data_IF_993468416106
#
_entry.id   IF_993468416106
#
_cell.length_a   1.000
_cell.length_b   1.000
_cell.length_c   1.000
_cell.angle_alpha   90.00
_cell.angle_beta   90.00
_cell.angle_gamma   90.00
#
_symmetry.space_group_name_H-M   'P 1'
#
loop_
_entity.id
_entity.type
_entity.pdbx_description
1 polymer ?
#
# COMPACT_ATOMS: atom_id res chain seq x y z
N UNK A 1 -18.71 23.31 -16.22
CA UNK A 1 -18.82 23.29 -14.57
C UNK A 1 -18.59 21.78 -14.49
N UNK A 2 -17.08 21.73 -13.56
CA UNK A 2 -16.96 19.84 -13.46
C UNK A 2 -18.40 19.49 -12.71
N UNK A 3 -18.55 18.54 -12.94
CA UNK A 3 -19.55 17.26 -11.68
C UNK A 3 -18.82 17.65 -10.52
N UNK A 4 -20.25 17.77 -9.43
CA UNK A 4 -19.46 17.63 -8.87
C UNK A 4 -19.09 16.16 -7.81
N UNK A 5 -17.83 16.14 -7.35
CA UNK A 5 -17.33 14.90 -7.02
C UNK A 5 -18.36 14.34 -5.91
N UNK A 6 -18.57 13.02 -5.94
CA UNK A 6 -19.38 12.62 -5.00
C UNK A 6 -18.63 12.30 -3.80
N UNK A 7 -19.47 11.92 -2.87
CA UNK A 7 -19.28 11.51 -1.50
C UNK A 7 -18.77 9.95 -1.25
N UNK A 8 -16.98 10.36 -1.18
CA UNK A 8 -16.15 8.95 -1.05
C UNK A 8 -15.77 8.21 -0.07
N UNK A 9 -16.31 6.76 0.35
CA UNK A 9 -15.98 6.22 1.52
C UNK A 9 -14.15 5.72 1.32
N UNK A 10 -13.31 6.01 2.26
CA UNK A 10 -12.25 5.51 1.89
C UNK A 10 -11.65 4.33 2.87
N UNK A 11 -12.34 4.67 3.83
CA UNK A 11 -11.66 3.82 5.33
C UNK A 11 -12.92 3.51 5.57
N UNK A 12 -13.06 1.71 6.50
CA UNK A 12 -13.82 1.52 7.17
C UNK A 12 -13.22 0.18 7.79
N UNK A 13 -13.86 0.21 9.01
CA UNK A 13 -13.14 -0.71 10.42
C UNK A 13 -14.43 -1.33 10.84
N UNK A 14 -14.40 -1.96 12.16
CA UNK A 14 -15.20 -3.06 12.55
C UNK A 14 -16.13 -1.87 13.12
N UNK A 15 -15.58 -0.35 14.09
CA UNK A 15 -16.19 0.34 14.80
C UNK A 15 -15.57 2.14 14.35
N UNK A 16 -15.48 2.35 13.12
CA UNK A 16 -15.28 3.62 12.16
C UNK A 16 -15.07 3.67 11.03
N UNK A 17 -15.72 4.89 10.10
CA UNK A 17 -16.07 5.25 8.73
C UNK A 17 -15.51 6.18 8.30
N UNK A 18 -14.77 6.68 7.18
CA UNK A 18 -14.48 8.08 7.03
C UNK A 18 -14.43 8.37 5.67
N UNK A 19 -15.38 9.19 5.35
CA UNK A 19 -16.11 9.78 4.26
C UNK A 19 -15.53 11.01 3.87
N UNK A 20 -15.57 11.22 2.52
CA UNK A 20 -14.56 12.57 1.90
C UNK A 20 -15.38 13.19 0.86
N UNK A 21 -15.81 14.55 1.08
CA UNK A 21 -16.42 15.24 -0.07
C UNK A 21 -15.47 16.71 -0.32
N UNK A 22 -14.75 16.53 -1.34
CA UNK A 22 -13.59 17.26 -1.88
C UNK A 22 -12.63 17.18 -0.93
N UNK A 23 -12.77 18.41 -0.03
CA UNK A 23 -11.63 18.16 1.25
C UNK A 23 -12.13 18.50 2.48
N UNK A 24 -14.06 17.85 2.41
CA UNK A 24 -14.49 17.34 3.59
C UNK A 24 -14.29 16.50 4.78
N UNK A 25 -13.46 16.15 5.20
CA UNK A 25 -13.51 14.74 5.85
C UNK A 25 -14.71 14.16 7.08
N UNK A 26 -15.05 13.60 7.09
CA UNK A 26 -17.01 13.39 7.58
C UNK A 26 -16.38 12.00 8.35
N UNK A 27 -15.90 11.98 9.39
CA UNK A 27 -15.51 10.55 10.53
C UNK A 27 -16.75 10.29 11.26
N UNK A 28 -16.88 9.30 11.10
CA UNK A 28 -17.88 8.24 11.94
C UNK A 28 -17.22 7.26 12.85
N UNK A 29 -17.53 7.85 14.34
CA UNK A 29 -17.00 6.38 15.05
C UNK A 29 -18.23 6.12 16.24
N UNK A 30 -18.21 4.74 16.86
CA UNK A 30 -18.67 4.32 17.72
C UNK A 30 -19.62 3.33 16.90
N UNK A 31 -19.61 2.81 15.30
CA UNK A 31 -20.15 2.10 14.78
C UNK A 31 -20.03 0.67 15.59
N UNK A 32 -21.34 -0.08 15.48
CA UNK A 32 -21.33 -1.37 15.84
C UNK A 32 -20.74 -2.47 14.48
N UNK A 33 -19.85 -3.36 14.74
CA UNK A 33 -19.16 -4.50 13.78
C UNK A 33 -20.09 -4.92 12.99
N UNK A 34 -19.97 -5.51 11.64
CA UNK A 34 -20.81 -6.27 10.74
C UNK A 34 -22.29 -5.43 10.55
N UNK A 35 -21.91 -4.48 10.75
CA UNK A 35 -23.50 -3.53 10.23
C UNK A 35 -23.41 -2.03 9.33
N UNK A 36 -24.47 -2.43 8.69
CA UNK A 36 -24.56 -1.45 7.40
C UNK A 36 -24.95 -0.49 7.82
N UNK A 37 -24.83 0.75 7.37
CA UNK A 37 -25.27 2.13 7.69
C UNK A 37 -24.83 2.85 6.23
N UNK A 38 -25.86 3.87 5.79
CA UNK A 38 -25.88 5.23 5.03
C UNK A 38 -25.73 6.28 4.92
N UNK A 39 -24.73 6.72 4.88
CA UNK A 39 -24.27 8.38 4.70
C UNK A 39 -24.05 9.18 3.62
N UNK A 40 -24.92 10.13 3.98
CA UNK A 40 -24.85 10.97 2.84
C UNK A 40 -24.71 10.75 1.70
N UNK A 41 -25.86 9.35 1.30
CA UNK A 41 -25.98 8.57 0.39
C UNK A 41 -25.23 7.45 -0.01
N UNK A 42 -23.61 7.18 0.45
CA UNK A 42 -22.92 5.81 0.48
C UNK A 42 -23.28 4.88 1.54
N UNK A 43 -23.70 3.60 1.33
CA UNK A 43 -23.92 2.69 1.90
C UNK A 43 -22.85 1.55 2.51
N UNK A 44 -22.30 1.38 3.55
CA UNK A 44 -21.28 0.25 3.58
C UNK A 44 -21.86 -0.11 4.98
N UNK A 45 -20.77 -1.20 4.83
CA UNK A 45 -21.00 -2.56 6.01
C UNK A 45 -19.37 -1.94 6.34
N UNK A 46 -19.50 -1.61 8.11
CA UNK A 46 -18.31 -2.30 9.15
C UNK A 46 -17.71 -3.28 9.40
N UNK A 47 -16.38 -3.51 8.92
CA UNK A 47 -15.97 -5.09 9.08
C UNK A 47 -16.38 -5.80 10.73
N UNK A 48 -16.53 -7.24 10.62
CA UNK A 48 -16.89 -7.58 11.96
C UNK A 48 -15.24 -7.29 12.52
N UNK A 49 -15.23 -7.65 13.82
CA UNK A 49 -14.22 -7.58 14.73
C UNK A 49 -13.23 -8.94 14.45
N UNK A 50 -12.03 -9.50 14.13
CA UNK A 50 -11.21 -10.33 14.37
C UNK A 50 -11.52 -10.36 15.85
N UNK A 51 -11.50 -12.01 15.76
CA UNK A 51 -11.39 -12.65 17.12
C UNK A 51 -10.65 -12.61 17.90
N UNK A 52 -10.39 -12.45 18.94
CA UNK A 52 -9.42 -12.53 20.54
C UNK A 52 -9.13 -10.92 20.80
N UNK A 53 -7.94 -10.81 21.23
CA UNK A 53 -7.50 -9.83 22.15
C UNK A 53 -7.00 -9.04 20.73
N UNK A 54 -6.87 -7.88 20.56
CA UNK A 54 -5.52 -6.87 19.71
C UNK A 54 -4.38 -6.47 20.38
N UNK A 55 -3.47 -7.18 19.94
CA UNK A 55 -1.97 -7.61 20.28
C UNK A 55 -1.29 -6.27 19.79
N UNK A 56 -1.50 -5.92 18.39
CA UNK A 56 -0.38 -4.80 17.95
C UNK A 56 -0.80 -3.87 17.09
N UNK A 57 -0.97 -2.66 16.63
CA UNK A 57 -0.63 -1.97 15.49
C UNK A 57 0.44 -1.63 14.67
N UNK A 58 0.49 -2.14 13.04
CA UNK A 58 1.88 -1.25 12.79
C UNK A 58 0.93 -0.82 11.70
N UNK A 59 1.63 0.17 10.71
CA UNK A 59 1.27 0.95 9.74
C UNK A 59 2.69 0.67 8.49
N UNK A 60 1.89 0.88 7.27
CA UNK A 60 2.91 1.12 6.26
C UNK A 60 2.99 2.08 5.63
N UNK A 61 4.02 2.88 4.95
CA UNK A 61 3.73 4.05 3.97
C UNK A 61 4.65 3.64 3.09
N UNK A 62 4.33 3.89 1.35
CA UNK A 62 4.51 3.49 0.60
C UNK A 62 5.02 4.71 -0.26
N UNK A 63 6.14 4.80 -1.10
CA UNK A 63 6.10 5.25 -3.11
C UNK A 63 5.69 7.25 -2.18
N UNK A 64 6.64 7.13 -1.10
CA UNK A 64 6.83 8.23 -0.79
C UNK A 64 8.03 10.04 -1.69
N UNK A 65 8.39 9.70 -2.61
CA UNK A 65 8.66 10.06 -3.81
C UNK A 65 9.62 11.71 -2.99
N UNK A 66 10.42 11.37 -2.36
CA UNK A 66 11.12 12.78 -1.65
C UNK A 66 11.98 13.16 -2.60
N UNK A 67 11.74 14.80 -2.90
CA UNK A 67 12.54 15.13 -3.97
C UNK A 67 12.03 15.13 -5.35
N UNK A 68 11.21 14.42 -5.34
CA UNK A 68 10.17 14.67 -6.68
C UNK A 68 9.39 15.22 -7.40
N UNK A 69 9.51 17.00 -8.40
CA UNK A 69 9.41 17.80 -8.28
C UNK A 69 8.03 17.57 -9.50
N UNK A 70 7.96 16.51 -10.17
CA UNK A 70 6.66 16.43 -11.14
C UNK A 70 6.21 14.99 -11.28
N UNK A 71 4.83 15.50 -10.69
CA UNK A 71 4.04 13.74 -10.56
C UNK A 71 3.23 13.74 -11.72
N UNK A 72 2.97 12.82 -11.78
CA UNK A 72 2.28 11.85 -12.84
C UNK A 72 3.21 11.74 -14.96
N UNK A 73 4.35 12.05 -14.27
CA UNK A 73 5.47 12.11 -15.63
C UNK A 73 5.50 10.52 -15.86
N UNK A 74 6.26 9.90 -16.89
CA UNK A 74 6.28 8.58 -17.30
C UNK A 74 7.81 8.73 -17.81
N UNK A 75 8.82 8.05 -17.46
CA UNK A 75 10.06 8.67 -18.16
C UNK A 75 10.21 10.03 -18.33
N UNK A 76 10.53 10.25 -19.91
CA UNK A 76 10.89 11.56 -20.05
C UNK A 76 9.84 11.90 -21.11
N UNK A 77 8.86 11.45 -21.11
CA UNK A 77 7.19 11.83 -21.86
C UNK A 77 6.69 12.93 -21.65
N UNK A 78 6.75 13.94 -22.51
CA UNK A 78 6.24 15.22 -21.76
C UNK A 78 4.81 15.34 -22.00
N UNK A 79 3.70 14.13 -22.18
CA UNK A 79 2.47 14.21 -22.39
C UNK A 79 2.06 13.95 -21.20
N UNK A 80 0.67 14.52 -21.12
CA UNK A 80 0.30 14.88 -18.92
C UNK A 80 -0.89 14.20 -18.99
N UNK A 81 -2.28 15.00 -18.15
CA UNK A 81 -1.64 16.36 -17.27
C UNK A 81 -0.36 15.99 -16.15
N UNK A 82 0.53 16.82 -16.27
CA UNK A 82 1.65 16.75 -15.57
C UNK A 82 1.20 17.76 -13.90
N UNK A 83 1.40 17.07 -12.95
CA UNK A 83 1.28 18.14 -11.61
C UNK A 83 2.29 18.63 -11.20
N UNK A 84 2.85 19.35 -10.71
CA UNK A 84 3.67 20.20 -9.95
C UNK A 84 3.28 21.01 -8.81
N UNK A 85 4.33 21.61 -7.67
CA UNK A 85 3.76 22.37 -6.74
C UNK A 85 3.96 23.54 -7.36
N UNK A 86 2.66 24.75 -7.35
CA UNK A 86 2.56 26.10 -8.06
C UNK A 86 3.73 26.83 -7.26
N UNK A 87 3.92 28.35 -7.66
CA UNK A 87 5.22 28.96 -6.93
C UNK A 87 4.09 29.48 -5.25
N UNK A 88 5.14 29.16 -4.41
CA UNK A 88 4.94 29.13 -3.22
C UNK A 88 4.22 28.14 -2.28
N UNK A 89 4.01 27.30 -2.90
CA UNK A 89 3.76 25.74 -2.25
C UNK A 89 4.81 25.22 -1.86
N UNK A 90 4.67 24.03 -1.12
CA UNK A 90 5.44 23.50 -0.50
C UNK A 90 5.78 22.02 -1.41
N UNK A 91 6.95 21.37 -1.40
CA UNK A 91 6.96 20.73 -2.17
C UNK A 91 5.98 19.87 -2.13
N UNK A 92 5.10 19.22 -2.86
CA UNK A 92 3.95 18.09 -2.70
C UNK A 92 4.43 16.66 -1.89
N UNK A 93 5.83 16.40 -2.20
CA UNK A 93 5.94 14.97 -1.56
C UNK A 93 6.48 15.67 0.04
N UNK A 94 6.82 16.57 0.59
CA UNK A 94 6.77 16.70 1.79
C UNK A 94 5.35 17.19 2.18
N UNK A 95 4.26 18.21 1.66
CA UNK A 95 2.71 17.96 1.55
C UNK A 95 2.44 16.65 2.04
N UNK A 96 2.34 15.53 1.08
CA UNK A 96 2.03 14.60 1.36
C UNK A 96 2.49 13.60 2.70
N UNK A 97 3.45 13.62 2.56
CA UNK A 97 4.37 12.72 3.85
C UNK A 97 3.79 13.18 5.03
N UNK A 98 3.63 14.82 5.38
CA UNK A 98 3.47 15.38 6.77
C UNK A 98 2.31 15.02 6.75
N UNK A 99 1.65 14.81 6.19
CA UNK A 99 -0.34 14.34 6.36
C UNK A 99 -0.17 12.89 6.39
N UNK A 100 0.54 12.21 5.81
CA UNK A 100 0.44 10.48 6.17
C UNK A 100 0.81 10.08 7.47
N UNK A 101 1.53 10.16 8.37
CA UNK A 101 1.40 9.83 9.68
C UNK A 101 2.21 11.05 10.79
N UNK A 102 2.10 12.33 10.53
CA UNK A 102 2.61 13.24 11.24
C UNK A 102 3.96 12.87 10.85
N UNK A 103 4.77 12.31 9.74
CA UNK A 103 6.15 12.21 9.10
C UNK A 103 7.27 12.82 8.91
N UNK A 104 7.20 14.39 9.60
CA UNK A 104 8.72 15.00 9.42
C UNK A 104 9.35 14.84 11.43
N UNK A 105 8.05 14.98 12.00
CA UNK A 105 8.27 15.60 13.97
C UNK A 105 8.92 13.71 14.53
N UNK A 106 8.62 12.80 13.87
CA UNK A 106 8.37 11.50 14.55
C UNK A 106 9.25 10.37 13.92
N UNK A 107 10.30 10.78 13.37
CA UNK A 107 11.57 10.02 12.38
C UNK A 107 11.99 9.58 13.98
N UNK A 108 12.69 10.60 14.16
CA UNK A 108 13.15 10.44 16.34
C UNK A 108 12.38 9.36 16.93
N UNK A 109 10.69 9.67 16.74
CA UNK A 109 10.15 9.09 17.84
C UNK A 109 9.47 6.94 17.52
N UNK A 110 9.82 7.03 16.39
CA UNK A 110 9.76 5.64 15.95
C UNK A 110 11.09 5.09 16.24
N UNK A 111 11.92 5.78 15.80
CA UNK A 111 13.98 5.25 16.23
C UNK A 111 13.99 3.49 15.94
N UNK A 112 14.39 3.02 16.28
CA UNK A 112 14.35 1.39 16.08
C UNK A 112 13.05 0.33 15.85
N UNK A 113 11.53 1.32 15.81
CA UNK A 113 10.71 0.77 15.20
C UNK A 113 9.99 1.13 14.01
N UNK A 114 11.22 2.15 13.25
CA UNK A 114 11.01 2.70 11.69
C UNK A 114 12.03 1.30 10.62
N UNK A 115 11.10 0.55 9.93
CA UNK A 115 12.22 -0.35 9.01
C UNK A 115 11.37 0.32 7.87
N UNK A 116 12.93 0.37 6.50
CA UNK A 116 12.54 0.60 5.55
C UNK A 116 12.66 -0.14 4.46
N UNK A 117 12.74 -0.10 3.49
CA UNK A 117 13.18 -1.40 2.11
C UNK A 117 12.93 0.07 0.76
N UNK A 118 13.55 -0.30 -0.44
CA UNK A 118 14.01 0.33 -1.73
C UNK A 118 12.70 0.04 -2.05
N UNK A 119 12.39 0.94 -3.13
CA UNK A 119 11.87 0.87 -4.10
C UNK A 119 12.51 1.27 -5.33
N UNK A 120 12.05 0.81 -6.98
CA UNK A 120 13.05 1.23 -8.16
C UNK A 120 13.26 2.33 -8.25
N UNK A 121 12.69 3.36 -7.57
CA UNK A 121 13.16 4.88 -7.70
C UNK A 121 14.42 5.03 -6.52
N UNK A 122 14.63 4.20 -5.44
CA UNK A 122 15.74 4.02 -4.90
C UNK A 122 16.88 4.06 -5.59
N UNK A 123 17.12 3.19 -6.35
CA UNK A 123 18.23 2.18 -7.28
C UNK A 123 18.42 2.72 -8.95
N UNK A 124 17.55 3.40 -9.43
CA UNK A 124 17.19 3.83 -10.83
C UNK A 124 18.58 4.28 -11.37
N UNK A 125 19.33 4.94 -10.80
CA UNK A 125 20.94 5.67 -10.56
C UNK A 125 21.80 5.17 -10.15
N UNK A 126 21.32 3.43 -10.69
CA UNK A 126 22.05 2.12 -10.47
C UNK A 126 22.90 2.43 -8.51
N UNK A 127 22.19 3.16 -8.04
CA UNK A 127 22.97 2.89 -6.34
C UNK A 127 22.04 1.40 -5.73
N UNK A 128 23.41 1.11 -5.57
CA UNK A 128 23.29 -0.30 -4.40
C UNK A 128 23.31 -0.32 -2.96
N UNK A 129 23.69 0.65 -2.38
CA UNK A 129 23.91 0.59 -0.88
C UNK A 129 22.71 0.21 -0.18
N UNK A 130 22.31 -0.63 0.40
CA UNK A 130 21.18 -1.00 1.45
C UNK A 130 21.03 -2.09 2.32
N UNK A 131 20.63 -1.85 3.44
CA UNK A 131 21.25 -3.44 4.48
C UNK A 131 20.56 -4.53 4.03
N UNK A 132 19.73 -4.78 2.90
CA UNK A 132 18.96 -5.83 2.63
C UNK A 132 17.73 -6.17 3.32
N UNK A 133 17.23 -7.33 3.01
CA UNK A 133 15.88 -8.01 3.62
C UNK A 133 15.52 -7.78 5.30
N UNK A 134 15.07 -7.88 5.90
CA UNK A 134 14.52 -7.80 7.16
C UNK A 134 13.43 -8.73 7.81
N UNK A 135 13.61 -9.29 8.73
CA UNK A 135 12.47 -10.16 9.39
C UNK A 135 12.38 -9.24 10.77
N UNK A 136 11.20 -9.00 10.81
CA UNK A 136 10.37 -7.70 11.83
C UNK A 136 9.24 -8.64 12.86
N UNK A 137 9.68 -8.37 13.87
CA UNK A 137 8.61 -9.03 14.79
C UNK A 137 7.86 -8.69 15.68
N UNK A 138 6.55 -8.44 15.44
CA UNK A 138 5.45 -7.68 16.04
C UNK A 138 4.95 -8.47 17.03
N UNK A 139 4.34 -8.19 18.30
CA UNK A 139 3.12 -9.19 19.05
C UNK A 139 2.24 -9.72 17.82
N UNK A 140 2.34 -11.46 17.77
CA UNK A 140 1.27 -11.90 16.83
C UNK A 140 1.40 -12.26 15.53
N UNK A 141 2.59 -11.81 14.94
CA UNK A 141 2.78 -11.36 13.59
C UNK A 141 4.79 -11.23 13.59
N UNK A 142 4.94 -12.17 12.40
CA UNK A 142 6.10 -11.77 11.63
C UNK A 142 5.85 -10.95 10.20
N UNK A 143 6.83 -10.18 10.18
CA UNK A 143 6.99 -9.30 8.69
C UNK A 143 8.33 -9.82 8.27
N UNK A 144 8.36 -10.48 6.90
CA UNK A 144 9.35 -10.79 6.26
C UNK A 144 9.56 -9.82 5.09
N UNK A 145 9.93 -8.37 5.09
CA UNK A 145 10.18 -6.82 4.52
C UNK A 145 11.78 -7.49 3.26
N UNK A 146 11.22 -7.27 2.12
CA UNK A 146 12.07 -7.79 0.89
C UNK A 146 12.90 -6.66 0.19
N UNK A 147 13.68 -6.71 0.05
CA UNK A 147 14.46 -5.96 -1.22
C UNK A 147 13.98 -6.34 -2.74
N UNK A 148 12.77 -6.24 -3.52
CA UNK A 148 12.59 -6.35 -4.85
C UNK A 148 13.28 -5.78 -5.73
N UNK A 149 14.13 -4.94 -5.44
CA UNK A 149 14.81 -3.39 -6.71
C UNK A 149 15.79 -4.43 -7.49
N UNK A 150 16.17 -4.13 -8.75
CA UNK A 150 17.03 -4.30 -9.63
C UNK A 150 17.58 -3.13 -10.19
N UNK A 151 19.12 -2.53 -9.65
CA UNK A 151 19.40 -1.63 -9.86
C UNK A 151 19.40 -0.80 -11.20
N UNK A 152 18.93 0.16 -11.94
CA UNK A 152 18.26 0.67 -13.07
C UNK A 152 17.10 0.19 -13.96
N UNK A 153 16.52 -0.70 -13.40
CA UNK A 153 15.41 -1.21 -13.66
C UNK A 153 13.67 -0.90 -13.26
N UNK A 154 12.92 -0.68 -13.95
CA UNK A 154 11.54 -0.74 -13.17
C UNK A 154 10.93 -1.92 -12.37
N UNK A 155 11.63 -3.49 -13.40
CA UNK A 155 11.01 -4.77 -12.91
C UNK A 155 11.78 -4.80 -11.31
N UNK A 156 10.83 -5.71 -11.06
CA UNK A 156 11.08 -6.28 -9.86
C UNK A 156 11.91 -7.63 -9.75
N UNK A 157 12.96 -8.18 -8.61
CA UNK A 157 13.53 -9.88 -8.70
C UNK A 157 13.03 -9.94 -7.30
N UNK A 158 12.91 -11.39 -6.68
CA UNK A 158 13.32 -11.49 -5.70
C UNK A 158 15.06 -12.72 -6.45
N UNK A 159 15.93 -12.64 -5.37
CA UNK A 159 17.41 -13.50 -5.91
C UNK A 159 17.16 -14.54 -5.00
N UNK A 160 17.78 -15.37 -5.79
CA UNK A 160 17.79 -17.36 -5.32
C UNK A 160 18.18 -17.38 -3.62
N UNK A 161 19.28 -16.01 -2.89
CA UNK A 161 19.58 -16.27 -1.81
C UNK A 161 18.66 -15.53 -1.22
N UNK A 162 17.76 -14.66 -1.43
CA UNK A 162 16.44 -13.98 -0.70
C UNK A 162 15.41 -15.26 -0.55
N UNK A 163 15.41 -15.88 -1.40
CA UNK A 163 14.26 -17.40 -1.49
C UNK A 163 15.07 -18.26 -0.21
N UNK A 164 16.45 -18.53 -0.08
CA UNK A 164 17.02 -19.67 0.88
C UNK A 164 16.81 -18.81 1.96
N UNK A 165 17.02 -17.57 1.99
CA UNK A 165 17.09 -17.00 3.67
C UNK A 165 15.26 -17.05 3.83
N UNK A 166 14.38 -16.97 2.90
CA UNK A 166 12.41 -16.51 3.14
C UNK A 166 12.69 -18.26 3.68
N UNK A 167 12.71 -19.18 3.01
CA UNK A 167 12.39 -20.32 3.25
C UNK A 167 13.14 -20.73 4.74
N UNK A 168 14.32 -20.18 5.28
CA UNK A 168 14.70 -20.65 6.51
C UNK A 168 13.82 -20.03 7.45
N UNK A 169 13.63 -18.81 7.55
CA UNK A 169 12.86 -17.62 8.45
C UNK A 169 11.42 -18.56 8.44
N UNK A 170 10.90 -18.99 7.53
CA UNK A 170 9.34 -19.61 7.17
C UNK A 170 9.37 -20.53 8.03
N UNK A 171 10.28 -21.69 7.91
CA UNK A 171 10.67 -23.07 8.62
C UNK A 171 10.41 -22.60 9.93
N UNK A 172 10.95 -22.12 10.42
CA UNK A 172 11.23 -21.63 12.06
C UNK A 172 10.44 -20.82 12.53
N UNK A 173 8.96 -20.10 11.70
CA UNK A 173 7.89 -19.06 12.74
C UNK A 173 7.35 -20.04 12.93
N UNK A 174 6.85 -19.50 14.10
CA UNK A 174 5.43 -20.43 14.91
C UNK A 174 4.49 -19.29 14.82
N UNK A 175 4.53 -17.90 14.25
CA UNK A 175 3.93 -16.70 13.92
C UNK A 175 3.18 -16.98 12.41
N UNK A 176 2.17 -16.20 12.22
CA UNK A 176 1.74 -16.03 11.49
C UNK A 176 2.92 -15.20 10.76
N UNK A 177 2.99 -15.07 9.07
CA UNK A 177 4.31 -14.22 8.34
C UNK A 177 3.38 -13.05 6.89
N UNK A 178 3.39 -12.24 6.94
CA UNK A 178 3.07 -11.30 6.00
C UNK A 178 4.08 -11.29 4.96
N UNK A 179 4.36 -11.24 3.95
CA UNK A 179 5.62 -10.85 3.37
C UNK A 179 5.23 -9.24 2.74
N UNK A 180 5.83 -8.94 2.63
CA UNK A 180 5.88 -7.12 2.06
C UNK A 180 7.43 -6.96 0.86
N UNK A 181 7.37 -6.57 -0.35
CA UNK A 181 7.99 -5.86 -0.95
C UNK A 181 7.35 -4.65 -1.93
N UNK A 182 8.33 -4.20 -2.33
CA UNK A 182 7.96 -2.52 -3.10
C UNK A 182 7.03 -3.23 -4.54
N UNK A 183 7.56 -4.07 -4.85
CA UNK A 183 6.64 -4.64 -6.39
C UNK A 183 5.79 -5.51 -6.02
N UNK A 184 4.38 -5.21 -6.85
CA UNK A 184 3.23 -6.58 -6.66
C UNK A 184 3.66 -7.32 -7.74
N UNK A 185 3.43 -8.41 -7.11
CA UNK A 185 3.25 -10.09 -7.71
C UNK A 185 2.07 -9.76 -8.81
N UNK A 186 3.35 -10.39 -10.45
CA UNK A 186 2.35 -11.03 -11.05
C UNK A 186 1.42 -12.46 -10.91
N UNK A 187 0.27 -12.28 -11.20
CA UNK A 187 -0.75 -13.44 -10.58
C UNK A 187 -1.07 -14.01 -12.07
N UNK A 188 -1.88 -12.84 -13.33
CA UNK A 188 -2.02 -13.64 -14.43
C UNK A 188 -1.45 -12.44 -15.33
N UNK A 189 -2.11 -13.04 -16.73
CA UNK A 189 -1.65 -11.94 -18.03
C UNK A 189 0.11 -12.80 -18.57
N UNK A 190 0.06 -12.10 -19.97
CA UNK A 190 1.05 -12.37 -20.34
C UNK A 190 2.62 -12.27 -19.37
N UNK A 191 3.20 -12.84 -19.50
CA UNK A 191 4.67 -13.04 -19.33
C UNK A 191 5.59 -12.31 -20.28
N UNK A 192 6.06 -11.56 -18.94
CA UNK A 192 7.26 -10.16 -19.91
C UNK A 192 8.36 -10.44 -18.87
N UNK A 193 9.70 -9.98 -19.33
CA UNK A 193 11.09 -9.95 -18.72
C UNK A 193 10.75 -8.32 -18.53
N UNK A 194 9.98 -7.69 -19.11
CA UNK A 194 10.03 -6.18 -18.87
C UNK A 194 8.76 -6.01 -17.53
N UNK A 195 8.19 -7.04 -16.98
CA UNK A 195 6.96 -6.94 -16.70
C UNK A 195 7.17 -5.68 -15.41
N UNK A 196 5.97 -4.69 -15.09
CA UNK A 196 6.02 -3.79 -14.13
C UNK A 196 6.24 -4.34 -13.10
N UNK A 197 5.91 -5.31 -12.43
CA UNK A 197 5.76 -5.23 -11.03
C UNK A 197 7.01 -6.47 -10.89
N UNK A 198 6.97 -7.55 -10.13
CA UNK A 198 7.60 -8.39 -9.81
C UNK A 198 7.69 -9.48 -10.64
N UNK A 199 8.86 -9.90 -11.01
CA UNK A 199 9.19 -10.98 -12.74
C UNK A 199 7.79 -11.97 -12.51
N UNK A 200 7.31 -12.47 -13.51
CA UNK A 200 6.67 -13.66 -13.09
C UNK A 200 7.68 -15.18 -12.66
N UNK A 201 8.59 -15.09 -13.17
CA UNK A 201 9.13 -16.44 -12.74
C UNK A 201 9.66 -16.18 -11.34
N UNK A 202 9.63 -15.21 -10.27
CA UNK A 202 9.65 -15.01 -8.94
C UNK A 202 8.50 -14.82 -8.19
N UNK A 203 7.53 -14.36 -9.15
CA UNK A 203 6.05 -14.33 -8.47
C UNK A 203 5.72 -15.72 -8.84
N UNK A 204 6.01 -16.74 -9.61
CA UNK A 204 5.71 -18.02 -9.53
C UNK A 204 6.41 -18.82 -8.36
N UNK A 205 7.72 -18.20 -8.04
CA UNK A 205 8.22 -19.22 -7.09
C UNK A 205 7.83 -18.59 -5.41
N UNK A 206 7.30 -17.34 -5.87
CA UNK A 206 6.78 -16.67 -3.84
C UNK A 206 5.61 -17.59 -4.12
N UNK A 207 4.59 -17.90 -5.01
CA UNK A 207 3.90 -18.27 -5.15
C UNK A 207 3.57 -19.72 -4.56
N UNK A 208 4.63 -20.76 -4.85
CA UNK A 208 5.10 -22.29 -4.45
C UNK A 208 5.82 -21.65 -3.06
N UNK A 209 6.23 -20.83 -2.79
CA UNK A 209 6.93 -21.25 -1.32
C UNK A 209 5.53 -20.64 -0.50
N UNK A 210 5.34 -19.70 -0.78
CA UNK A 210 3.32 -19.96 0.20
C UNK A 210 2.48 -20.65 0.58
N UNK A 211 2.53 -21.43 -0.81
CA UNK A 211 1.45 -22.94 -0.77
C UNK A 211 2.57 -23.89 0.03
N UNK A 212 3.34 -23.75 0.32
CA UNK A 212 4.45 -24.78 1.09
C UNK A 212 4.16 -24.44 2.57
N UNK A 213 4.26 -22.87 2.68
CA UNK A 213 4.44 -22.41 4.37
C UNK A 213 3.37 -21.37 4.84
N UNK A 214 2.45 -22.24 5.49
CA UNK A 214 0.88 -21.99 5.83
C UNK A 214 0.82 -21.18 6.63
N UNK A 215 2.07 -20.70 7.57
CA UNK A 215 2.42 -19.26 8.47
C UNK A 215 2.39 -18.09 7.59
N UNK A 216 2.45 -18.23 6.12
CA UNK A 216 2.48 -17.00 5.63
C UNK A 216 0.81 -16.74 5.00
N UNK A 217 0.25 -15.89 5.36
CA UNK A 217 -0.83 -15.20 5.19
C UNK A 217 -1.23 -13.87 4.00
N UNK A 218 0.12 -13.34 4.00
CA UNK A 218 -0.52 -12.31 2.71
C UNK A 218 0.84 -11.67 1.92
N UNK A 219 0.75 -11.53 0.72
CA UNK A 219 2.41 -10.75 0.11
C UNK A 219 1.41 -9.12 -0.09
N UNK A 220 2.13 -8.18 0.43
CA UNK A 220 1.81 -6.67 0.44
C UNK A 220 3.23 -6.20 -0.45
N UNK A 221 2.50 -5.23 -1.72
CA UNK A 221 3.38 -4.21 -2.22
C UNK A 221 3.20 -3.14 -2.35
N UNK A 222 3.75 -1.62 -2.78
CA UNK A 222 3.59 -0.63 -3.01
C UNK A 222 3.50 -0.63 -4.83
N UNK A 223 4.61 0.25 -5.46
CA UNK A 223 4.65 0.74 -6.60
C UNK A 223 3.64 1.10 -7.68
N UNK A 224 2.32 0.49 -7.98
CA UNK A 224 1.71 0.66 -8.80
C UNK A 224 0.36 2.22 -8.47
N UNK A 225 0.92 2.74 -7.52
CA UNK A 225 0.04 3.73 -6.60
C UNK A 225 -1.48 3.11 -6.34
N UNK A 226 -1.69 2.03 -6.88
CA UNK A 226 -3.30 1.71 -6.20
C UNK A 226 -3.49 0.58 -5.10
N UNK A 227 -5.00 0.62 -4.70
CA UNK A 227 -5.65 -0.42 -4.08
C UNK A 227 -6.03 -1.77 -5.21
N UNK A 228 -5.35 -3.14 -4.69
CA UNK A 228 -6.17 -3.77 -5.56
C UNK A 228 -5.41 -5.05 -4.74
N UNK A 229 -6.36 -6.06 -4.29
CA UNK A 229 -6.04 -7.06 -3.87
C UNK A 229 -6.65 -8.40 -5.23
N UNK A 230 -5.70 -9.46 -4.87
CA UNK A 230 -5.83 -10.07 -6.23
C UNK A 230 -5.47 -11.69 -5.15
N UNK A 231 -6.22 -12.49 -5.60
CA UNK A 231 -6.01 -14.13 -4.75
C UNK A 231 -4.45 -14.43 -5.63
N UNK A 232 -3.31 -14.88 -4.65
CA UNK A 232 -2.37 -15.34 -4.90
C UNK A 232 -2.83 -16.59 -5.51
N UNK A 233 -1.69 -17.34 -6.99
CA UNK A 233 -1.90 -18.24 -7.56
C UNK A 233 -1.45 -19.84 -6.60
N UNK A 234 -1.85 -20.65 -6.48
CA UNK A 234 -1.39 -22.11 -5.28
C UNK A 234 -1.38 -21.75 -4.38
N UNK A 235 -1.12 -20.40 -3.61
CA UNK A 235 -1.08 -20.41 -2.31
C UNK A 235 -2.71 -19.94 -1.32
N UNK A 236 -3.28 -19.56 -2.43
CA UNK A 236 -4.88 -18.68 -1.70
C UNK A 236 -5.10 -17.95 -0.88
N UNK A 237 -3.57 -16.82 -1.16
CA UNK A 237 -3.83 -16.08 0.20
C UNK A 237 -3.72 -14.67 -0.30
N UNK A 238 -4.11 -13.34 0.35
CA UNK A 238 -3.80 -12.15 -0.50
C UNK A 238 -2.60 -11.59 -1.33
N UNK A 239 -2.74 -11.71 -2.58
CA UNK A 239 -1.40 -10.39 -2.57
C UNK A 239 -1.82 -9.05 -3.03
N UNK A 240 -1.42 -7.94 -2.32
CA UNK A 240 -2.25 -6.98 -1.72
C UNK A 240 -1.03 -5.71 -2.87
N UNK A 241 -2.03 -4.73 -3.20
CA UNK A 241 -1.36 -3.47 -3.45
C UNK A 241 -1.74 -2.70 -2.87
N UNK A 242 -0.94 -1.58 -2.32
CA UNK A 242 -1.31 -0.42 -1.46
C UNK A 242 -1.17 0.96 -2.33
N UNK A 243 -1.72 1.67 -2.41
CA UNK A 243 -1.86 2.76 -3.29
C UNK A 243 -0.60 3.74 -2.46
N UNK A 244 -0.18 4.90 -3.48
CA UNK A 244 0.87 5.40 -2.87
C UNK A 244 0.35 6.80 -2.12
N UNK A 245 1.60 7.04 -1.28
CA UNK A 245 1.57 8.41 -0.34
C UNK A 245 1.35 9.74 -1.38
N UNK A 246 1.90 9.71 -2.21
CA UNK A 246 2.09 11.35 -2.88
C UNK A 246 1.55 12.05 -3.97
N UNK A 247 0.73 11.01 -4.10
CA UNK A 247 -0.81 11.14 -5.12
C UNK A 247 -2.14 10.83 -4.72
N UNK A 248 -3.12 10.91 -5.71
CA UNK A 248 -4.16 10.43 -5.64
C UNK A 248 -4.45 9.06 -5.22
N UNK A 249 -5.40 8.45 -4.41
CA UNK A 249 -6.10 9.36 -3.25
C UNK A 249 -4.90 9.72 -2.08
N UNK A 250 -3.83 9.33 -2.00
CA UNK A 250 -3.19 10.03 -0.54
C UNK A 250 -2.89 8.93 0.57
N UNK A 251 -2.69 7.82 0.50
CA UNK A 251 -3.12 6.43 1.59
C UNK A 251 -1.81 6.10 2.61
N UNK A 252 -2.11 5.48 3.53
CA UNK A 252 -0.98 4.50 4.11
C UNK A 252 -2.21 3.42 4.88
N UNK A 253 -1.70 2.56 4.99
CA UNK A 253 -2.30 1.38 5.93
C UNK A 253 -2.15 1.02 7.07
N UNK A 254 -2.92 0.93 8.25
CA UNK A 254 -2.86 0.47 9.20
C UNK A 254 -3.28 -1.31 9.52
N UNK A 255 -2.51 -2.16 9.87
CA UNK A 255 -2.66 -3.42 10.48
C UNK A 255 -2.72 -3.44 12.07
N UNK A 256 -4.13 -3.92 11.94
CA UNK A 256 -4.51 -4.36 13.43
C UNK A 256 -4.49 -6.32 13.64
N UNK A 257 -3.32 -6.28 14.18
CA UNK A 257 -3.01 -8.12 14.63
C UNK A 257 -3.83 -8.19 15.85
N UNK A 258 -4.52 -9.23 15.77
CA UNK A 258 -5.01 -10.04 16.70
C UNK A 258 -5.22 -11.31 16.89
N UNK A 259 -5.34 -11.84 18.07
CA UNK A 259 -5.12 -13.31 17.81
C UNK A 259 -5.84 -14.32 17.29
N UNK A 260 -6.58 -13.78 16.23
CA UNK A 260 -7.72 -14.76 15.10
C UNK A 260 -7.05 -14.07 13.84
N UNK A 261 -6.40 -13.30 13.19
CA UNK A 261 -6.42 -12.19 12.40
C UNK A 261 -6.22 -10.95 12.19
N UNK A 262 -5.48 -10.37 10.58
CA UNK A 262 -5.30 -8.90 10.77
C UNK A 262 -6.47 -8.60 9.96
N UNK A 263 -6.79 -7.22 10.49
CA UNK A 263 -7.56 -6.56 9.65
C UNK A 263 -6.71 -5.23 9.12
N UNK A 264 -6.49 -5.24 7.54
CA UNK A 264 -6.12 -4.34 6.54
C UNK A 264 -6.76 -2.95 6.64
N UNK A 265 -6.69 -1.71 6.98
CA UNK A 265 -7.04 -0.84 6.84
C UNK A 265 -6.44 0.57 5.95
N UNK A 266 -6.80 0.28 4.66
CA UNK A 266 -6.41 2.00 4.38
C UNK A 266 -6.91 3.34 4.66
N UNK A 267 -5.62 4.41 4.83
CA UNK A 267 -6.61 5.84 5.42
C UNK A 267 -6.15 6.83 4.15
N UNK A 268 -6.67 7.22 4.18
CA UNK A 268 -6.93 8.46 3.49
C UNK A 268 -5.99 9.37 3.89
N UNK A 269 -5.51 10.72 3.52
CA UNK A 269 -4.63 11.39 4.40
C UNK A 269 -5.38 12.92 4.14
N UNK A 270 -5.90 13.32 5.16
CA UNK A 270 -7.17 14.23 5.33
C UNK A 270 -6.86 15.46 5.96
N UNK A 271 -5.48 16.22 5.78
CA UNK A 271 -5.10 17.39 6.12
C UNK A 271 -5.72 18.16 4.69
N UNK A 272 -6.02 19.61 5.21
CA UNK A 272 -6.70 20.66 3.60
C UNK A 272 -5.61 20.45 2.47
N UNK A 273 -4.46 20.34 3.12
CA UNK A 273 -3.20 20.84 1.79
C UNK A 273 -3.26 19.59 1.56
N UNK A 274 -3.02 18.31 1.76
CA UNK A 274 -2.74 17.27 1.00
C UNK A 274 -4.08 16.86 0.42
N UNK A 275 -4.83 17.11 0.67
CA UNK A 275 -6.46 16.82 -0.20
C UNK A 275 -6.62 17.87 -1.16
N UNK A 276 -5.84 18.81 -0.96
CA UNK A 276 -6.26 20.04 -2.05
C UNK A 276 -5.35 19.54 -3.29
N UNK A 277 -3.92 19.00 -2.77
CA UNK A 277 -2.76 18.24 -3.54
C UNK A 277 -3.42 16.96 -4.21
N UNK A 278 -3.93 16.07 -3.49
CA UNK A 278 -4.11 14.65 -4.09
C UNK A 278 -5.55 14.85 -5.06
N UNK A 279 -6.46 15.79 -4.64
CA UNK A 279 -7.39 16.29 -5.59
C UNK A 279 -7.28 16.53 -7.10
N UNK A 280 -5.80 17.35 -7.34
CA UNK A 280 -5.42 17.49 -8.64
C UNK A 280 -4.77 16.41 -9.34
N UNK A 281 -4.38 15.57 -8.39
CA UNK A 281 -3.79 14.17 -8.91
C UNK A 281 -5.03 13.06 -9.65
N UNK A 282 -6.35 13.34 -9.29
CA UNK A 282 -7.52 12.75 -9.62
C UNK A 282 -7.35 11.99 -11.35
N UNK A 283 -6.58 13.17 -12.04
CA UNK A 283 -6.65 13.05 -13.69
C UNK A 283 -5.35 12.68 -14.48
N UNK A 284 -4.48 12.51 -13.33
CA UNK A 284 -3.17 11.65 -13.84
C UNK A 284 -3.51 10.70 -14.93
N UNK A 285 -3.08 10.81 -15.79
CA UNK A 285 -2.59 9.82 -17.13
C UNK A 285 -4.14 9.93 -18.06
N UNK A 286 -4.88 10.90 -17.84
CA UNK A 286 -6.17 10.99 -18.90
C UNK A 286 -5.47 11.37 -20.21
N UNK A 287 -4.19 11.88 -20.59
CA UNK A 287 -4.28 11.71 -22.37
C UNK A 287 -3.73 10.59 -22.56
N UNK A 288 -3.55 9.88 -21.45
CA UNK A 288 -3.68 8.59 -22.43
C UNK A 288 -4.87 7.66 -22.18
N UNK A 289 -5.87 8.29 -21.80
CA UNK A 289 -7.58 7.79 -21.63
C UNK A 289 -7.61 6.96 -20.56
N UNK A 290 -6.51 7.15 -19.37
CA UNK A 290 -6.78 6.36 -18.36
C UNK A 290 -7.50 7.27 -17.31
N UNK A 291 -8.23 5.85 -16.75
CA UNK A 291 -9.23 7.12 -15.50
C UNK A 291 -8.27 6.56 -14.35
N UNK A 292 -7.35 7.31 -13.76
CA UNK A 292 -7.16 7.15 -12.90
C UNK A 292 -7.35 7.32 -11.31
N UNK A 293 -8.42 8.16 -11.02
CA UNK A 293 -9.32 8.24 -9.95
C UNK A 293 -9.96 6.69 -9.75
N UNK A 294 -10.14 6.06 -10.77
CA UNK A 294 -11.54 4.92 -10.30
C UNK A 294 -9.61 2.95 -10.50
N UNK A 295 -8.87 3.87 -11.15
CA UNK A 295 -7.35 2.80 -10.94
C UNK A 295 -7.07 3.42 -9.49
N UNK A 296 -6.69 4.11 -9.02
CA UNK A 296 -5.96 4.19 -8.13
C UNK A 296 -6.39 3.60 -6.68
N UNK A 297 -7.83 4.62 -7.04
CA UNK A 297 -9.01 3.90 -5.04
C UNK A 297 -9.18 2.76 -5.43
N UNK A 298 -9.58 1.68 -6.15
CA UNK A 298 -9.65 0.48 -6.15
C UNK A 298 -11.23 0.22 -5.45
N UNK A 299 -12.17 -0.50 -4.88
CA UNK A 299 -13.04 -1.03 -4.21
C UNK A 299 -12.55 -1.21 -2.74
N UNK A 300 -13.87 -0.59 -1.69
CA UNK A 300 -13.89 -0.01 -0.60
C UNK A 300 -12.80 -1.65 0.27
N UNK A 301 -13.49 -3.04 -0.51
CA UNK A 301 -13.38 -4.30 -0.28
C UNK A 301 -11.77 -4.61 -0.24
N UNK A 302 -10.94 -4.09 -1.33
CA UNK A 302 -9.50 -3.82 -2.05
C UNK A 302 -8.67 -2.78 -1.09
N UNK A 303 -9.48 -2.36 0.48
CA UNK A 303 -8.96 -1.47 1.11
C UNK A 303 -9.00 -1.46 2.74
N UNK A 304 -10.09 -2.08 2.57
CA UNK A 304 -10.40 -2.23 4.30
C UNK A 304 -11.11 -3.84 4.10
N UNK A 305 -10.31 -4.76 4.62
CA UNK A 305 -10.76 -6.01 5.30
C UNK A 305 -10.00 -6.59 6.07
N UNK A 306 -10.68 -7.95 6.63
CA UNK A 306 -9.49 -8.95 7.47
C UNK A 306 -8.99 -9.90 6.74
N UNK A 307 -7.86 -10.43 7.09
CA UNK A 307 -6.76 -11.43 6.66
C UNK A 307 -7.21 -12.35 7.84
N UNK A 308 -7.54 -13.57 7.23
CA UNK A 308 -7.43 -14.89 8.16
C UNK A 308 -5.98 -15.49 8.47
N UNK A 309 -6.27 -15.87 9.50
CA UNK A 309 -4.92 -17.01 9.83
C UNK A 309 -5.31 -18.09 8.74
N UNK A 310 -4.40 -19.05 8.74
CA UNK A 310 -4.55 -20.07 7.81
C UNK A 310 -4.24 -21.29 8.93
#
# INVERSE_FOLDING_TARGET
MRPPVGVEITTVTDTTAVLHENIETIRLDNLEPDTEYTERGVTFRTLPTPSGRLLCRFATVNDVHFGETECGRIDDNPQGPIQRSLPGEAPYPLTMNSGAIAFRQHYGVFGDRLHTVRGNHDAYRHQNEFPGDTWIQVPGLNVALLDTTIPGATTGRIEQEQFEWLDAQLSASTEPVIIMGHHQQWVEGPRSDDYFGLHPDCSDQLSDMCARHACVIAYTAGHTHRHRVRDMPRAHIPSIEIGCVKDFPGTWAEYRVHEGGVMQVVHRISTPEALTWSNRCRHLYSDFGTDYQSYALGTLEERCFNIPLR
#
